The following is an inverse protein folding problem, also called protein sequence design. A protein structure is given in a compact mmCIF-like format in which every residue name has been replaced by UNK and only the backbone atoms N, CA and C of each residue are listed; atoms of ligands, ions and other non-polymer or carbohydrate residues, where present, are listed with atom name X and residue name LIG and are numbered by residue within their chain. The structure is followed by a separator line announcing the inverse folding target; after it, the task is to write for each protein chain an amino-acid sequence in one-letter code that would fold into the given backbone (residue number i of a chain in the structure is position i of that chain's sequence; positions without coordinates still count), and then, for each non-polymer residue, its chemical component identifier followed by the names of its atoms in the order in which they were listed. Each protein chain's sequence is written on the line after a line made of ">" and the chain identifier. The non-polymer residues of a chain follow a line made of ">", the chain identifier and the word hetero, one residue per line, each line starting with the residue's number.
data_IF_264197801208
#
_entry.id   IF_264197801208
#
_cell.length_a   1.000
_cell.length_b   1.000
_cell.length_c   1.000
_cell.angle_alpha   90.00
_cell.angle_beta   90.00
_cell.angle_gamma   90.00
#
_symmetry.space_group_name_H-M   'P 1'
#
loop_
_entity.id
_entity.type
_entity.pdbx_description
1 polymer ?
#
# COMPACT_ATOMS: atom_id res chain seq x y z
N UNK A 1 -20.42 -27.77 -32.94
CA UNK A 1 -21.27 -27.27 -34.27
C UNK A 1 -22.41 -27.07 -33.87
N UNK A 2 -22.59 -25.92 -32.97
CA UNK A 2 -23.83 -25.09 -32.82
C UNK A 2 -23.73 -23.56 -32.80
N UNK A 3 -24.40 -23.18 -33.70
CA UNK A 3 -24.78 -21.42 -34.43
C UNK A 3 -24.97 -20.46 -33.27
N UNK A 4 -24.27 -19.55 -33.27
CA UNK A 4 -24.57 -18.25 -32.71
C UNK A 4 -25.87 -17.67 -33.68
N UNK A 5 -26.89 -16.95 -32.97
CA UNK A 5 -27.79 -16.26 -33.56
C UNK A 5 -27.50 -14.91 -33.04
N UNK A 6 -27.21 -13.85 -33.68
CA UNK A 6 -26.87 -12.80 -33.20
C UNK A 6 -28.92 -12.08 -33.96
N UNK A 7 -29.42 -11.66 -32.78
CA UNK A 7 -30.20 -10.98 -33.06
C UNK A 7 -30.20 -9.16 -33.26
N UNK A 8 -29.68 -8.49 -33.94
CA UNK A 8 -29.93 -7.19 -34.12
C UNK A 8 -30.80 -6.28 -34.25
N UNK A 9 -31.54 -5.81 -33.37
CA UNK A 9 -32.78 -4.90 -33.51
C UNK A 9 -33.05 -3.38 -32.99
N UNK A 10 -32.10 -2.76 -33.48
CA UNK A 10 -32.32 -1.06 -33.47
C UNK A 10 -33.80 -0.91 -33.26
N UNK A 11 -33.90 -0.28 -31.60
CA UNK A 11 -35.21 0.68 -31.55
C UNK A 11 -34.58 2.01 -30.46
N UNK A 12 -34.20 3.15 -31.89
CA UNK A 12 -34.46 4.79 -31.93
C UNK A 12 -34.65 5.09 -30.63
N UNK A 13 -33.89 6.05 -29.84
CA UNK A 13 -33.69 7.11 -28.80
C UNK A 13 -34.92 7.67 -29.08
N UNK A 14 -35.71 8.05 -28.02
CA UNK A 14 -36.46 9.26 -27.49
C UNK A 14 -35.76 9.88 -26.04
N UNK A 15 -35.81 10.85 -26.72
CA UNK A 15 -35.50 11.79 -25.11
C UNK A 15 -36.61 12.28 -24.76
N UNK A 16 -36.43 12.27 -23.50
CA UNK A 16 -37.58 12.69 -22.76
C UNK A 16 -37.17 13.47 -21.04
N UNK A 17 -36.55 14.35 -21.34
CA UNK A 17 -36.21 15.29 -19.98
C UNK A 17 -37.01 16.05 -19.62
N UNK A 18 -37.50 15.55 -18.50
CA UNK A 18 -38.79 16.08 -17.53
C UNK A 18 -37.60 16.54 -16.02
N UNK A 19 -37.35 17.75 -16.41
CA UNK A 19 -36.71 18.31 -15.47
C UNK A 19 -37.78 19.01 -14.25
N UNK A 20 -37.19 18.80 -13.03
CA UNK A 20 -37.87 19.61 -12.12
C UNK A 20 -36.77 20.03 -10.83
N UNK A 21 -35.98 21.37 -10.98
CA UNK A 21 -35.58 21.88 -10.27
C UNK A 21 -37.01 22.06 -8.99
N UNK A 22 -36.28 21.63 -7.47
CA UNK A 22 -36.92 22.48 -6.75
C UNK A 22 -35.42 23.08 -5.71
N UNK A 23 -35.10 23.90 -5.75
CA UNK A 23 -34.01 24.83 -4.87
C UNK A 23 -34.82 24.62 -3.90
N UNK A 24 -34.28 24.15 -2.59
CA UNK A 24 -34.80 25.11 -1.03
C UNK A 24 -32.82 24.96 -0.12
N UNK A 25 -32.26 25.96 -0.66
CA UNK A 25 -31.39 26.44 0.35
C UNK A 25 -31.81 26.72 2.09
N UNK A 26 -31.47 25.64 2.90
CA UNK A 26 -31.71 26.57 4.36
C UNK A 26 -29.62 26.00 4.90
N UNK A 27 -28.88 27.14 5.05
CA UNK A 27 -27.88 26.60 5.59
C UNK A 27 -27.91 26.20 7.16
N UNK A 28 -27.73 25.29 7.99
CA UNK A 28 -27.52 24.39 9.04
C UNK A 28 -26.56 23.78 9.33
N UNK A 29 -24.84 23.66 10.09
CA UNK A 29 -23.88 22.97 10.44
C UNK A 29 -24.36 21.85 10.89
N UNK A 30 -22.95 21.35 10.96
CA UNK A 30 -23.10 20.11 11.62
C UNK A 30 -23.62 19.17 11.65
N UNK A 31 -23.82 17.95 11.47
CA UNK A 31 -24.34 16.26 11.95
C UNK A 31 -24.71 15.71 10.43
N UNK A 32 -23.53 15.08 10.09
CA UNK A 32 -23.66 13.81 8.82
C UNK A 32 -24.18 12.85 10.10
N UNK A 33 -24.73 12.50 10.87
CA UNK A 33 -25.28 11.42 11.22
C UNK A 33 -26.98 11.26 10.22
N UNK A 34 -26.96 10.03 9.98
CA UNK A 34 -28.39 9.42 9.20
C UNK A 34 -29.46 9.67 9.09
N UNK A 35 -29.14 10.66 7.63
CA UNK A 35 -31.12 11.09 7.45
C UNK A 35 -31.94 9.42 7.39
N UNK A 36 -32.95 9.96 8.62
CA UNK A 36 -33.56 9.14 8.88
C UNK A 36 -34.53 8.75 7.68
N UNK A 37 -35.41 7.54 6.76
CA UNK A 37 -36.09 7.60 5.76
C UNK A 37 -37.45 8.49 6.06
N UNK A 38 -38.26 9.25 4.97
CA UNK A 38 -38.81 9.94 5.00
C UNK A 38 -40.10 9.23 5.57
N UNK A 39 -40.96 9.85 6.28
CA UNK A 39 -41.84 8.57 7.07
C UNK A 39 -43.01 8.00 5.96
N UNK A 40 -43.15 8.14 4.81
CA UNK A 40 -43.68 7.85 3.77
C UNK A 40 -42.84 6.14 3.23
N UNK A 41 -41.60 6.58 3.32
CA UNK A 41 -40.54 5.16 2.63
C UNK A 41 -40.58 4.15 3.66
N UNK A 42 -40.87 4.73 4.85
CA UNK A 42 -40.53 3.93 5.81
C UNK A 42 -41.78 3.35 6.20
N UNK A 43 -43.04 3.68 6.21
CA UNK A 43 -44.26 2.97 5.82
C UNK A 43 -44.13 2.15 4.80
N UNK A 44 -43.95 2.51 3.59
CA UNK A 44 -43.93 1.61 2.56
C UNK A 44 -43.06 0.44 2.51
N UNK A 45 -42.08 0.40 3.43
CA UNK A 45 -40.83 -0.42 3.37
C UNK A 45 -41.67 -1.72 4.42
N UNK A 46 -42.50 -1.27 5.38
CA UNK A 46 -43.26 -2.06 6.86
C UNK A 46 -44.42 -2.49 5.54
N UNK A 47 -45.09 -1.91 4.88
CA UNK A 47 -46.13 -2.84 4.05
C UNK A 47 -45.66 -3.97 2.80
N UNK A 48 -44.09 -4.01 2.53
CA UNK A 48 -43.92 -4.26 1.79
C UNK A 48 -42.98 -5.71 2.39
N UNK A 49 -42.68 -5.35 3.91
CA UNK A 49 -42.11 -6.70 4.49
C UNK A 49 -43.58 -7.22 4.95
N UNK A 50 -44.70 -6.95 5.17
CA UNK A 50 -46.34 -7.39 5.29
C UNK A 50 -46.21 -8.62 4.01
N UNK A 51 -45.75 -7.80 2.94
CA UNK A 51 -46.21 -8.42 2.03
C UNK A 51 -44.97 -9.89 1.53
N UNK A 52 -44.38 -9.91 1.97
CA UNK A 52 -43.50 -11.34 2.13
C UNK A 52 -44.17 -12.49 2.71
N UNK A 53 -45.20 -12.10 3.45
CA UNK A 53 -46.20 -13.49 3.93
C UNK A 53 -46.98 -13.32 3.22
N UNK A 54 -47.39 -13.32 1.89
CA UNK A 54 -48.33 -13.36 1.17
C UNK A 54 -48.59 -14.82 0.59
N UNK A 55 -49.70 -15.56 0.57
CA UNK A 55 -49.68 -16.94 0.28
C UNK A 55 -49.31 -16.93 -1.17
N UNK A 56 -49.47 -15.83 -2.13
CA UNK A 56 -48.78 -15.95 -3.48
C UNK A 56 -47.38 -15.96 -3.49
N UNK A 57 -47.41 -16.70 -3.94
CA UNK A 57 -45.09 -16.40 -4.42
C UNK A 57 -44.90 -15.26 -5.26
N UNK A 58 -45.60 -15.16 -6.43
CA UNK A 58 -44.94 -13.72 -6.89
C UNK A 58 -45.41 -12.59 -6.45
N UNK A 59 -46.33 -12.20 -5.41
CA UNK A 59 -46.10 -11.52 -4.71
C UNK A 59 -45.43 -11.18 -3.73
N UNK A 60 -44.71 -12.43 -3.17
CA UNK A 60 -43.57 -12.32 -2.02
C UNK A 60 -42.39 -11.85 -2.89
N UNK A 61 -42.18 -11.96 -4.06
CA UNK A 61 -40.66 -12.10 -5.21
C UNK A 61 -40.91 -10.77 -5.33
N UNK A 62 -42.36 -9.91 -5.82
CA UNK A 62 -42.26 -8.41 -6.42
C UNK A 62 -41.81 -7.76 -4.98
N UNK A 63 -42.36 -7.73 -4.00
CA UNK A 63 -42.27 -7.39 -2.74
C UNK A 63 -40.54 -7.27 -2.15
N UNK A 64 -39.81 -8.89 -2.42
CA UNK A 64 -38.69 -8.56 -1.92
C UNK A 64 -37.71 -7.98 -3.03
N UNK A 65 -38.10 -7.94 -4.80
CA UNK A 65 -37.38 -7.02 -4.91
C UNK A 65 -37.48 -5.47 -5.24
N UNK A 66 -39.00 -5.03 -4.69
CA UNK A 66 -38.97 -3.17 -4.24
C UNK A 66 -38.29 -2.64 -2.96
N UNK A 67 -37.90 -3.80 -1.74
CA UNK A 67 -37.38 -3.86 -0.47
C UNK A 67 -35.78 -3.58 -1.31
N UNK A 68 -35.39 -4.54 -1.79
CA UNK A 68 -33.92 -4.51 -2.30
C UNK A 68 -33.95 -3.31 -3.01
N UNK A 69 -34.55 -2.98 -4.22
CA UNK A 69 -34.54 -1.68 -4.87
C UNK A 69 -35.03 -0.25 -4.02
N UNK A 70 -35.28 -0.70 -2.72
CA UNK A 70 -35.37 0.93 -1.93
C UNK A 70 -33.89 1.05 -1.20
N UNK A 71 -33.28 0.06 -1.60
CA UNK A 71 -31.78 0.53 -0.58
C UNK A 71 -31.66 0.87 0.82
N UNK A 72 -30.91 1.58 1.61
CA UNK A 72 -31.09 2.40 3.03
C UNK A 72 -32.17 1.95 3.67
N UNK A 73 -33.08 2.55 2.71
CA UNK A 73 -35.12 3.01 3.29
C UNK A 73 -35.70 1.56 3.95
N UNK A 74 -35.39 0.49 3.30
CA UNK A 74 -35.86 -0.91 3.47
C UNK A 74 -34.86 -1.57 4.63
N UNK A 75 -33.96 -1.42 5.29
CA UNK A 75 -33.19 -1.69 6.35
C UNK A 75 -33.66 -1.47 7.19
N UNK A 76 -34.20 -0.65 7.82
CA UNK A 76 -35.12 -0.70 9.63
C UNK A 76 -36.12 -1.88 9.27
N UNK A 77 -36.87 -1.47 8.27
CA UNK A 77 -38.04 -2.73 8.59
C UNK A 77 -37.97 -4.18 8.21
N UNK A 78 -36.57 -4.28 7.38
CA UNK A 78 -36.13 -5.48 7.69
C UNK A 78 -35.52 -6.53 8.69
N UNK A 79 -34.47 -5.53 9.55
CA UNK A 79 -34.08 -5.80 10.31
C UNK A 79 -35.07 -5.68 11.82
N UNK A 80 -35.86 -5.13 11.76
CA UNK A 80 -37.35 -4.67 12.95
C UNK A 80 -37.73 -6.48 12.82
N UNK A 81 -38.21 -6.78 11.66
CA UNK A 81 -38.89 -7.96 10.85
C UNK A 81 -38.13 -9.47 11.29
N UNK A 82 -36.75 -9.14 11.53
CA UNK A 82 -36.50 -10.40 12.05
C UNK A 82 -36.85 -11.11 13.09
N UNK A 83 -37.74 -10.85 13.75
CA UNK A 83 -38.43 -11.08 15.02
C UNK A 83 -40.04 -10.98 14.72
N UNK A 84 -40.62 -10.88 13.75
CA UNK A 84 -41.79 -11.38 13.27
C UNK A 84 -42.59 -12.22 13.46
N UNK A 85 -43.62 -11.90 14.11
CA UNK A 85 -44.46 -13.66 14.72
C UNK A 85 -44.49 -14.18 13.50
N UNK A 86 -44.50 -14.21 12.36
CA UNK A 86 -44.60 -14.83 11.27
C UNK A 86 -43.07 -15.26 11.10
N UNK A 87 -43.39 -16.66 10.42
CA UNK A 87 -42.10 -17.75 10.16
C UNK A 87 -41.55 -17.28 8.85
N UNK A 88 -42.13 -17.11 7.56
CA UNK A 88 -41.99 -16.90 6.53
C UNK A 88 -41.50 -15.23 6.60
N UNK A 89 -41.68 -14.77 7.16
CA UNK A 89 -41.66 -13.35 7.37
C UNK A 89 -40.20 -13.09 8.06
N UNK A 90 -39.55 -14.11 9.04
CA UNK A 90 -38.79 -14.05 9.67
C UNK A 90 -37.33 -14.42 8.81
N UNK A 91 -37.74 -15.82 7.79
CA UNK A 91 -37.04 -16.57 7.52
C UNK A 91 -36.69 -15.59 5.83
N UNK A 92 -37.34 -14.83 5.30
CA UNK A 92 -37.33 -14.16 4.06
C UNK A 92 -36.84 -12.95 4.48
N UNK A 93 -36.73 -11.72 5.40
CA UNK A 93 -36.31 -10.81 6.21
C UNK A 93 -34.36 -11.40 6.60
N UNK A 94 -34.41 -12.60 6.82
CA UNK A 94 -33.31 -12.88 7.24
C UNK A 94 -31.76 -13.25 5.96
N UNK A 95 -32.34 -13.66 4.50
CA UNK A 95 -32.23 -13.84 3.35
C UNK A 95 -32.23 -12.42 2.65
N UNK A 96 -32.53 -11.61 2.74
CA UNK A 96 -32.96 -10.57 2.18
C UNK A 96 -32.53 -9.26 2.96
N UNK A 97 -32.09 -9.49 4.09
CA UNK A 97 -31.13 -8.34 4.72
C UNK A 97 -29.52 -7.97 4.52
N UNK A 98 -28.65 -9.52 3.88
CA UNK A 98 -27.49 -9.29 3.59
C UNK A 98 -27.61 -8.69 1.69
N UNK A 99 -27.87 -9.34 1.20
CA UNK A 99 -28.99 -8.56 -0.47
C UNK A 99 -28.82 -6.92 -0.37
N UNK A 100 -29.37 -6.45 0.73
CA UNK A 100 -30.29 -5.01 0.99
C UNK A 100 -28.99 -4.40 1.19
N UNK A 101 -28.01 -4.91 1.96
CA UNK A 101 -27.20 -4.08 2.42
C UNK A 101 -26.47 -4.32 1.36
N UNK A 102 -25.62 -5.23 0.64
CA UNK A 102 -25.09 -5.29 -0.91
C UNK A 102 -26.03 -4.09 -1.52
N UNK A 103 -26.78 -4.06 -1.45
CA UNK A 103 -27.96 -3.45 -2.98
C UNK A 103 -27.49 -2.09 -2.16
N UNK A 104 -27.92 -1.45 -1.14
CA UNK A 104 -27.08 -0.10 -0.13
C UNK A 104 -25.97 0.48 -0.62
N UNK A 105 -25.21 -0.57 -0.37
CA UNK A 105 -23.36 -0.46 -0.44
C UNK A 105 -23.26 0.17 -2.25
N UNK A 106 -23.51 -0.79 -2.69
CA UNK A 106 -23.95 -0.20 -4.56
C UNK A 106 -24.20 0.64 -4.39
N UNK A 107 -25.28 0.80 -4.46
CA UNK A 107 -25.86 2.22 -4.51
C UNK A 107 -25.01 3.67 -3.89
N UNK A 108 -24.61 3.44 -3.04
CA UNK A 108 -23.42 4.44 -2.59
C UNK A 108 -22.60 4.74 -3.38
N UNK A 109 -21.73 3.83 -3.51
CA UNK A 109 -20.68 3.53 -4.38
C UNK A 109 -21.05 4.31 -5.90
N UNK A 110 -21.95 3.96 -6.39
CA UNK A 110 -22.54 5.03 -7.33
C UNK A 110 -22.54 6.28 -7.61
N UNK A 111 -23.52 7.12 -6.55
CA UNK A 111 -23.93 7.80 -5.97
C UNK A 111 -22.23 8.99 -5.91
N UNK A 112 -21.90 8.02 -4.93
CA UNK A 112 -20.19 8.46 -4.44
C UNK A 112 -19.37 9.09 -5.74
N UNK A 113 -19.03 8.02 -6.77
CA UNK A 113 -18.59 8.36 -7.81
C UNK A 113 -19.10 9.39 -9.26
N UNK A 114 -20.59 9.36 -8.88
CA UNK A 114 -20.98 10.45 -9.75
C UNK A 114 -20.91 11.69 -8.99
N UNK A 115 -21.20 12.09 -7.70
CA UNK A 115 -20.16 12.68 -6.68
C UNK A 115 -19.17 13.50 -6.74
N UNK A 116 -18.97 14.13 -7.78
CA UNK A 116 -17.22 14.61 -8.92
C UNK A 116 -16.75 15.51 -7.72
N UNK A 117 -17.82 16.39 -7.01
CA UNK A 117 -17.04 17.70 -6.03
C UNK A 117 -17.70 16.98 -4.59
N UNK A 118 -17.76 16.07 -4.59
CA UNK A 118 -17.90 16.01 -2.92
C UNK A 118 -19.16 16.38 -2.19
N UNK A 119 -19.79 16.73 -2.74
CA UNK A 119 -21.17 17.97 -2.51
C UNK A 119 -22.34 16.95 -1.89
N UNK A 120 -22.44 15.58 -2.19
CA UNK A 120 -23.55 14.55 -1.41
C UNK A 120 -22.77 14.32 0.16
N UNK A 121 -22.27 14.45 0.13
CA UNK A 121 -21.59 13.96 1.71
C UNK A 121 -21.92 12.14 2.11
N UNK A 122 -21.97 11.35 0.71
CA UNK A 122 -21.82 10.14 1.58
C UNK A 122 -20.26 9.55 1.86
N UNK A 123 -20.61 8.86 3.27
CA UNK A 123 -20.04 7.99 3.59
C UNK A 123 -19.44 6.72 3.00
N UNK A 124 -17.94 6.11 2.60
CA UNK A 124 -17.66 5.32 2.55
C UNK A 124 -16.56 4.62 3.00
N UNK A 125 -16.52 3.02 3.67
CA UNK A 125 -15.47 2.67 4.49
C UNK A 125 -14.41 2.78 3.36
N UNK A 126 -13.30 3.64 4.71
CA UNK A 126 -12.01 3.43 3.76
C UNK A 126 -11.63 5.08 3.26
N UNK A 127 -12.96 5.56 2.86
CA UNK A 127 -12.55 7.23 2.23
C UNK A 127 -11.61 8.33 2.96
N UNK A 128 -11.93 8.52 4.00
CA UNK A 128 -11.54 9.03 5.50
C UNK A 128 -9.88 8.99 4.85
N UNK A 129 -9.22 7.80 5.10
CA UNK A 129 -8.01 7.43 5.42
C UNK A 129 -7.50 7.62 3.33
N UNK A 130 -8.17 7.20 2.57
CA UNK A 130 -7.80 7.49 0.68
C UNK A 130 -7.76 8.83 0.63
N UNK A 131 -8.18 9.46 1.22
CA UNK A 131 -8.90 11.14 0.63
C UNK A 131 -7.72 12.17 1.33
N UNK A 132 -6.80 11.50 2.42
CA UNK A 132 -5.55 12.04 3.21
C UNK A 132 -4.37 12.11 2.58
N UNK A 133 -4.69 10.81 2.08
CA UNK A 133 -3.03 10.36 0.97
C UNK A 133 -3.24 10.71 -0.79
N UNK A 134 -4.62 10.40 -0.86
CA UNK A 134 -4.33 10.94 -2.43
C UNK A 134 -5.40 12.58 -3.13
N UNK A 135 -5.93 12.58 -1.88
CA UNK A 135 -6.84 14.36 -2.16
C UNK A 135 -8.35 14.16 -2.19
N UNK A 136 -9.25 14.94 -2.61
CA UNK A 136 -10.77 14.73 -2.63
C UNK A 136 -11.48 15.41 -4.36
N UNK A 137 -10.28 15.42 -5.18
CA UNK A 137 -10.48 16.12 -6.52
C UNK A 137 -11.72 14.58 -7.44
N UNK A 138 -11.86 14.99 -8.55
CA UNK A 138 -12.69 14.27 -9.54
C UNK A 138 -11.77 12.87 -9.27
N UNK A 139 -10.39 12.46 -9.73
CA UNK A 139 -9.84 11.48 -9.86
C UNK A 139 -9.32 11.02 -9.03
N UNK A 140 -9.24 11.49 -8.38
CA UNK A 140 -9.29 10.71 -6.81
C UNK A 140 -10.51 10.02 -5.92
N UNK A 141 -11.53 10.78 -6.20
CA UNK A 141 -13.18 10.11 -6.36
C UNK A 141 -13.10 9.32 -6.82
N UNK A 142 -12.93 9.03 -8.07
CA UNK A 142 -13.02 7.96 -9.63
C UNK A 142 -12.19 6.58 -9.13
N UNK A 143 -10.38 7.17 -8.61
CA UNK A 143 -9.38 6.30 -8.39
C UNK A 143 -10.28 5.10 -6.96
N UNK A 144 -10.77 5.76 -5.73
CA UNK A 144 -11.77 5.12 -4.86
C UNK A 144 -12.70 4.05 -5.30
N UNK A 145 -13.51 4.97 -5.95
CA UNK A 145 -14.71 3.89 -6.85
C UNK A 145 -14.62 3.22 -6.82
N UNK A 146 -13.43 2.95 -8.40
CA UNK A 146 -12.58 1.64 -9.03
C UNK A 146 -12.39 0.97 -7.71
N UNK A 147 -11.67 1.17 -7.06
CA UNK A 147 -10.92 0.87 -5.60
C UNK A 147 -11.95 0.03 -4.90
N UNK A 148 -13.10 0.73 -4.29
CA UNK A 148 -13.54 0.30 -3.08
C UNK A 148 -14.91 -1.24 -4.05
N UNK A 149 -14.95 -0.96 -4.89
CA UNK A 149 -15.93 -1.86 -5.68
C UNK A 149 -15.50 -3.28 -5.41
N UNK A 150 -14.49 -3.60 -5.74
CA UNK A 150 -13.62 -4.97 -5.58
C UNK A 150 -13.27 -5.45 -4.11
N UNK A 151 -13.77 -4.26 -3.61
CA UNK A 151 -12.58 -4.40 -1.94
C UNK A 151 -13.67 -4.00 -0.88
N UNK A 152 -15.10 -3.94 -0.98
CA UNK A 152 -15.75 -3.61 0.11
C UNK A 152 -15.80 -4.13 1.56
N UNK A 153 -15.92 -5.05 1.54
CA UNK A 153 -15.92 -6.36 2.72
C UNK A 153 -14.63 -5.96 3.08
N UNK A 154 -13.37 -5.97 2.49
CA UNK A 154 -12.32 -5.71 3.25
C UNK A 154 -11.82 -4.21 4.15
N UNK A 155 -12.06 -3.42 3.60
CA UNK A 155 -12.66 -1.62 3.54
C UNK A 155 -13.59 -1.47 5.14
N UNK A 156 -14.92 -2.07 4.97
CA UNK A 156 -16.19 -2.54 5.96
C UNK A 156 -15.49 -2.73 7.32
N UNK A 157 -14.75 -4.33 7.44
CA UNK A 157 -13.70 -4.47 8.50
C UNK A 157 -12.62 -3.67 9.15
N UNK A 158 -11.77 -3.14 8.44
CA UNK A 158 -11.11 -2.27 8.66
C UNK A 158 -11.75 -1.45 9.96
N UNK A 159 -12.97 -0.70 9.86
CA UNK A 159 -13.49 -0.01 10.56
C UNK A 159 -14.62 -1.02 11.81
N UNK A 160 -15.19 -1.62 11.20
CA UNK A 160 -15.51 -2.95 12.20
C UNK A 160 -15.36 -3.92 12.73
N UNK A 161 -14.26 -4.55 12.49
CA UNK A 161 -13.50 -5.53 12.72
C UNK A 161 -12.75 -5.98 12.05
N UNK A 162 -11.41 -5.11 12.89
CA UNK A 162 -9.54 -4.73 12.21
C UNK A 162 -8.76 -6.18 12.44
N UNK A 163 -9.53 -7.27 13.05
CA UNK A 163 -8.60 -8.62 13.21
C UNK A 163 -9.16 -9.30 11.72
N UNK A 164 -10.29 -9.42 11.41
CA UNK A 164 -11.08 -9.73 10.63
C UNK A 164 -10.84 -9.46 9.15
N UNK A 165 -9.74 -7.88 9.29
CA UNK A 165 -9.37 -7.05 7.94
C UNK A 165 -8.03 -8.09 8.25
N UNK A 166 -6.95 -7.71 9.11
CA UNK A 166 -5.74 -8.33 8.76
C UNK A 166 -5.87 -9.99 8.42
N UNK A 167 -6.86 -10.68 8.80
CA UNK A 167 -6.62 -11.78 8.43
C UNK A 167 -7.57 -11.63 6.61
N UNK A 168 -7.83 -11.25 6.41
CA UNK A 168 -8.52 -11.31 4.83
C UNK A 168 -7.26 -9.63 4.10
N UNK A 169 -6.24 -9.27 4.70
CA UNK A 169 -5.31 -8.50 3.82
C UNK A 169 -4.23 -9.76 3.91
N UNK A 170 -3.81 -10.81 5.23
CA UNK A 170 -2.63 -11.28 5.11
C UNK A 170 -2.85 -12.41 4.04
N UNK A 171 -4.61 -12.99 3.83
CA UNK A 171 -4.32 -14.11 2.98
C UNK A 171 -4.18 -13.63 1.42
N UNK A 172 -4.64 -12.50 1.11
CA UNK A 172 -4.61 -11.65 -0.02
C UNK A 172 -3.66 -11.57 -0.63
N UNK A 173 -2.25 -10.95 0.54
CA UNK A 173 -1.24 -10.88 0.43
C UNK A 173 -0.02 -11.91 -0.10
N UNK A 174 -0.34 -13.15 0.79
CA UNK A 174 -0.29 -14.57 0.59
C UNK A 174 -0.61 -15.20 -0.58
N UNK A 175 -2.34 -15.14 -1.42
CA UNK A 175 -2.00 -15.39 -2.16
C UNK A 175 -1.72 -14.61 -3.74
N UNK A 176 -0.73 -13.57 -3.55
CA UNK A 176 -0.12 -12.77 -4.42
C UNK A 176 1.54 -13.24 -3.80
N UNK A 177 1.62 -13.74 -3.16
CA UNK A 177 3.47 -13.40 -2.92
C UNK A 177 3.68 -15.04 -2.65
N UNK A 178 2.72 -15.64 -2.54
CA UNK A 178 3.46 -17.12 -2.53
C UNK A 178 3.74 -18.24 -3.44
N UNK A 179 5.01 -18.03 -3.83
CA UNK A 179 5.67 -18.68 -5.33
C UNK A 179 5.60 -20.19 -5.08
N UNK A 180 5.79 -20.46 -3.42
CA UNK A 180 6.21 -21.91 -3.49
C UNK A 180 5.10 -22.79 -3.07
N UNK A 181 3.87 -21.92 -2.95
CA UNK A 181 2.26 -23.00 -3.00
C UNK A 181 2.04 -22.61 -4.20
N UNK A 182 2.76 -22.57 -5.24
CA UNK A 182 2.28 -22.38 -6.97
C UNK A 182 3.02 -23.38 -7.83
N UNK A 183 3.52 -24.25 -6.64
CA UNK A 183 4.01 -25.47 -7.11
C UNK A 183 2.81 -26.49 -7.46
N UNK A 184 2.16 -26.75 -8.39
CA UNK A 184 1.17 -27.59 -8.72
C UNK A 184 1.57 -28.99 -9.51
N UNK A 185 1.58 -30.28 -9.16
CA UNK A 185 1.77 -31.50 -9.63
C UNK A 185 0.42 -32.06 -10.42
N UNK A 186 1.33 -31.35 -11.99
CA UNK A 186 0.71 -31.83 -13.21
C UNK A 186 0.87 -33.40 -13.23
N UNK A 187 -0.19 -34.13 -13.84
CA UNK A 187 0.23 -35.21 -14.47
C UNK A 187 0.17 -35.46 -15.91
N UNK A 188 1.33 -35.39 -16.98
CA UNK A 188 2.22 -35.70 -17.78
C UNK A 188 2.45 -36.67 -18.81
N UNK A 189 1.40 -37.77 -19.10
CA UNK A 189 1.44 -38.74 -19.58
C UNK A 189 1.90 -39.85 -18.45
N UNK A 190 0.77 -39.65 -17.39
CA UNK A 190 1.10 -40.82 -16.27
C UNK A 190 2.38 -40.09 -15.13
N UNK A 191 2.90 -39.62 -15.63
CA UNK A 191 4.44 -38.77 -14.83
C UNK A 191 3.46 -37.80 -14.13
N UNK A 192 3.64 -37.34 -12.60
CA UNK A 192 3.80 -36.32 -11.50
C UNK A 192 4.58 -35.92 -11.95
N UNK A 193 4.58 -34.15 -12.22
CA UNK A 193 5.51 -33.49 -12.46
C UNK A 193 5.27 -32.34 -11.85
N UNK A 194 6.15 -31.39 -11.08
CA UNK A 194 6.26 -30.49 -10.05
C UNK A 194 6.04 -29.06 -11.48
N UNK A 195 4.98 -28.49 -11.63
CA UNK A 195 5.31 -27.12 -12.59
C UNK A 195 4.98 -26.32 -11.41
N UNK A 196 5.82 -24.74 -12.12
CA UNK A 196 5.61 -23.67 -11.92
C UNK A 196 4.64 -22.84 -12.26
N UNK A 197 3.01 -22.60 -10.98
CA UNK A 197 2.49 -21.83 -11.80
C UNK A 197 2.60 -20.49 -11.31
N UNK A 198 2.49 -19.40 -12.37
CA UNK A 198 2.74 -18.30 -11.87
C UNK A 198 1.58 -17.70 -11.00
N UNK A 199 1.77 -16.91 -9.94
CA UNK A 199 0.53 -16.82 -8.53
C UNK A 199 0.03 -15.52 -9.87
N UNK A 200 -1.12 -15.46 -9.60
CA UNK A 200 -2.21 -14.58 -9.85
C UNK A 200 -1.63 -13.15 -9.29
N UNK A 201 -1.52 -11.94 -10.49
CA UNK A 201 -1.23 -10.77 -10.45
C UNK A 201 -2.65 -9.63 -9.71
N UNK A 202 -2.37 -8.56 -8.40
CA UNK A 202 -3.26 -8.18 -8.13
C UNK A 202 -3.56 -7.38 -9.11
N UNK A 203 -4.76 -6.37 -9.40
CA UNK A 203 -5.10 -5.37 -10.65
C UNK A 203 -5.04 -4.12 -9.33
N UNK A 204 -4.44 -2.99 -10.40
CA UNK A 204 -3.93 -2.11 -9.82
C UNK A 204 -4.57 -1.52 -8.28
N UNK A 205 -5.84 -1.46 -8.80
CA UNK A 205 -7.02 -0.61 -7.63
C UNK A 205 -6.82 -1.96 -6.35
N UNK A 206 -6.60 -3.22 -6.29
CA UNK A 206 -6.52 -4.44 -5.32
C UNK A 206 -5.46 -4.15 -4.64
N UNK A 207 -4.03 -3.98 -5.30
CA UNK A 207 -2.75 -3.42 -4.86
C UNK A 207 -3.63 -2.31 -4.20
N UNK A 208 -3.61 -1.12 -4.42
CA UNK A 208 -4.04 0.25 -3.97
C UNK A 208 -5.07 0.08 -2.57
N UNK A 209 -5.86 -0.40 -2.30
CA UNK A 209 -6.50 -1.35 -0.91
C UNK A 209 -5.79 -2.10 0.01
N UNK A 210 -4.50 -2.64 -0.15
CA UNK A 210 -4.04 -3.41 0.19
C UNK A 210 -2.83 -2.44 0.81
N UNK A 211 -2.61 -1.52 0.21
CA UNK A 211 -1.55 -0.44 0.68
C UNK A 211 -2.43 0.62 2.04
N UNK A 212 -3.43 0.52 0.93
CA UNK A 212 -4.26 1.50 2.46
C UNK A 212 -4.37 1.20 3.26
N UNK A 213 -5.36 -0.57 3.37
CA UNK A 213 -5.52 -1.06 4.82
C UNK A 213 -4.33 -1.37 5.04
N UNK A 214 -3.12 -1.30 4.81
CA UNK A 214 -1.62 -1.64 5.75
C UNK A 214 -1.31 -0.33 6.19
N UNK A 215 -1.66 0.66 5.69
CA UNK A 215 -1.60 2.01 6.85
C UNK A 215 -2.59 2.60 7.40
N UNK A 216 -3.40 1.70 8.34
CA UNK A 216 -4.57 1.55 9.78
C UNK A 216 -3.90 0.98 10.53
N UNK A 217 -3.41 1.50 11.55
CA UNK A 217 -2.45 1.31 12.90
C UNK A 217 -2.94 -0.12 13.39
N UNK A 218 -5.04 -0.23 13.64
CA UNK A 218 -5.29 -1.18 14.36
C UNK A 218 -5.12 -2.49 12.80
N UNK A 219 -5.18 -2.59 11.73
CA UNK A 219 -5.07 -3.28 11.18
C UNK A 219 -3.59 -4.16 11.45
N UNK A 220 -2.50 -3.11 11.08
CA UNK A 220 -1.02 -3.26 11.27
C UNK A 220 -1.05 -3.64 12.60
N UNK A 221 -1.35 -3.44 13.81
CA UNK A 221 -1.09 -3.86 14.97
C UNK A 221 -2.02 -5.34 15.00
N UNK A 222 -3.03 -5.96 14.64
CA UNK A 222 -3.52 -7.37 14.39
C UNK A 222 -2.83 -7.87 13.53
N UNK A 223 -1.95 -7.63 12.37
CA UNK A 223 -1.34 -8.14 11.62
C UNK A 223 -0.02 -8.77 12.33
N UNK A 224 0.60 -7.82 13.25
CA UNK A 224 1.95 -7.61 13.91
C UNK A 224 1.36 -9.04 15.14
N UNK A 225 0.35 -9.14 15.86
CA UNK A 225 -0.03 -10.04 17.51
C UNK A 225 -1.01 -11.03 16.79
N UNK A 226 -1.02 -11.01 15.17
CA UNK A 226 -1.69 -12.32 14.65
C UNK A 226 -0.78 -13.78 14.31
N UNK A 227 0.70 -13.69 14.52
CA UNK A 227 1.64 -14.41 14.02
C UNK A 227 1.71 -14.35 12.29
N UNK A 228 1.25 -13.21 11.72
CA UNK A 228 1.37 -12.61 10.65
C UNK A 228 2.54 -12.59 9.95
N UNK A 229 3.37 -12.66 10.49
CA UNK A 229 5.25 -12.77 10.13
C UNK A 229 5.63 -13.48 9.26
N UNK A 230 5.27 -14.35 8.27
CA UNK A 230 5.24 -14.97 7.20
C UNK A 230 5.86 -13.56 6.17
N UNK A 231 7.34 -13.91 5.38
CA UNK A 231 7.50 -12.61 4.68
C UNK A 231 7.02 -12.53 3.69
N UNK A 232 5.60 -13.69 2.79
CA UNK A 232 5.37 -13.39 1.79
C UNK A 232 3.79 -12.77 2.13
N UNK A 233 3.19 -12.61 3.64
CA UNK A 233 1.80 -12.11 3.83
C UNK A 233 1.39 -10.69 4.06
N UNK A 234 2.68 -10.19 3.83
CA UNK A 234 3.03 -8.42 3.64
C UNK A 234 2.96 -7.42 2.61
N UNK A 235 1.92 -6.69 2.12
CA UNK A 235 2.23 -6.00 1.14
C UNK A 235 3.35 -5.27 0.31
N UNK A 236 4.55 -4.89 1.23
CA UNK A 236 5.92 -4.73 0.74
C UNK A 236 6.31 -6.03 0.04
N UNK A 237 6.20 -7.29 0.55
CA UNK A 237 6.62 -8.73 -0.20
C UNK A 237 6.40 -7.77 -1.83
N UNK A 238 5.00 -7.89 -2.30
CA UNK A 238 4.75 -7.44 -2.88
C UNK A 238 5.13 -6.24 -3.85
N UNK A 239 5.84 -5.19 -3.43
CA UNK A 239 6.39 -4.08 -4.44
C UNK A 239 7.73 -4.39 -5.07
N UNK A 240 8.27 -5.32 -4.88
CA UNK A 240 9.30 -6.05 -5.61
C UNK A 240 8.69 -6.77 -7.13
N UNK A 241 8.03 -6.82 -7.05
CA UNK A 241 7.32 -7.79 -8.25
C UNK A 241 7.20 -6.83 -9.22
N UNK A 242 7.72 -7.42 -10.62
CA UNK A 242 7.50 -6.58 -11.93
C UNK A 242 6.04 -5.72 -11.61
N UNK A 243 5.08 -6.26 -11.94
CA UNK A 243 3.97 -5.36 -11.84
C UNK A 243 3.96 -3.97 -11.59
N UNK A 244 4.61 -3.61 -10.55
CA UNK A 244 4.63 -2.07 -9.61
C UNK A 244 4.94 -1.29 -10.75
N UNK A 245 6.41 -1.43 -11.47
CA UNK A 245 6.42 -0.53 -12.51
C UNK A 245 5.35 -0.45 -13.49
N UNK A 246 4.66 -1.46 -13.63
CA UNK A 246 3.19 -0.96 -14.77
C UNK A 246 2.07 -0.19 -14.06
N UNK A 247 1.65 -0.06 -12.47
CA UNK A 247 1.09 0.41 -11.63
C UNK A 247 1.69 2.13 -11.33
N UNK A 248 2.82 2.64 -11.23
CA UNK A 248 3.35 3.50 -11.22
C UNK A 248 2.98 3.95 -12.48
N UNK A 249 3.33 3.56 -13.50
CA UNK A 249 3.19 4.37 -14.89
C UNK A 249 1.91 4.33 -15.63
N UNK A 250 0.92 3.51 -15.18
CA UNK A 250 -0.74 3.52 -15.50
C UNK A 250 -0.53 5.48 -16.03
N UNK A 251 -1.16 5.55 -17.09
CA UNK A 251 -1.77 6.87 -17.74
C UNK A 251 -3.06 7.40 -17.06
N UNK A 252 -3.57 6.49 -16.71
CA UNK A 252 -4.76 7.21 -16.40
C UNK A 252 -4.70 7.38 -14.81
N UNK A 253 -4.56 6.06 -14.01
CA UNK A 253 -4.55 6.15 -12.68
C UNK A 253 -3.25 5.81 -12.15
N UNK A 254 -2.04 6.12 -12.37
CA UNK A 254 -0.97 5.90 -11.99
C UNK A 254 -0.50 7.06 -11.36
N UNK A 255 -0.78 8.22 -11.45
CA UNK A 255 -0.55 9.54 -10.74
C UNK A 255 -1.19 9.38 -8.97
N UNK A 256 -2.55 9.19 -9.17
CA UNK A 256 -3.14 8.83 -7.59
C UNK A 256 -2.89 7.57 -7.46
N UNK A 257 -2.41 6.73 -8.10
CA UNK A 257 -1.55 5.09 -7.39
C UNK A 257 -0.29 5.74 -6.79
N UNK A 258 0.66 6.48 -7.15
CA UNK A 258 1.57 7.51 -6.88
C UNK A 258 1.48 7.92 -5.40
N UNK A 259 0.70 8.74 -4.94
CA UNK A 259 -0.17 9.32 -4.18
C UNK A 259 -0.59 8.60 -3.16
N UNK A 260 -1.53 7.48 -3.23
CA UNK A 260 -1.76 6.12 -2.19
C UNK A 260 -0.13 5.96 -1.87
N UNK A 261 0.72 5.18 -2.56
CA UNK A 261 2.13 4.57 -2.30
C UNK A 261 2.66 5.68 -1.69
N UNK A 262 2.79 6.74 -1.96
CA UNK A 262 3.60 7.76 -0.78
C UNK A 262 2.89 7.91 0.61
N UNK A 263 1.91 8.19 0.62
CA UNK A 263 1.01 8.20 1.80
C UNK A 263 1.00 6.68 2.67
N UNK A 264 0.98 5.98 2.18
CA UNK A 264 1.45 4.40 2.63
C UNK A 264 2.78 4.61 3.43
N UNK A 265 3.84 5.20 2.59
CA UNK A 265 5.28 5.10 2.55
C UNK A 265 5.29 5.85 4.06
N UNK A 266 4.50 7.52 4.25
CA UNK A 266 4.61 8.09 5.54
C UNK A 266 4.08 7.14 6.61
N UNK A 267 3.13 6.62 6.20
CA UNK A 267 2.61 5.77 7.21
C UNK A 267 3.39 4.65 8.26
N UNK A 268 4.21 3.98 7.12
CA UNK A 268 5.34 3.16 7.72
C UNK A 268 6.42 3.97 8.75
N UNK A 269 6.35 5.34 8.27
CA UNK A 269 7.51 5.64 9.09
C UNK A 269 6.62 6.53 10.22
N UNK A 270 5.57 6.78 10.40
CA UNK A 270 4.41 7.47 11.86
C UNK A 270 4.94 6.77 13.04
N UNK A 271 5.30 5.73 13.09
CA UNK A 271 5.35 5.32 14.29
C UNK A 271 6.93 6.01 15.17
N UNK A 272 8.10 5.95 14.49
CA UNK A 272 9.20 6.39 14.58
C UNK A 272 9.16 7.93 14.78
N UNK A 273 8.07 8.76 14.27
CA UNK A 273 8.29 10.52 14.65
C UNK A 273 8.04 10.84 15.89
N UNK A 274 6.94 10.15 16.63
CA UNK A 274 7.04 10.15 18.09
C UNK A 274 7.59 9.25 19.44
N UNK A 275 8.03 9.71 20.25
CA UNK A 275 9.54 9.23 20.90
C UNK A 275 8.37 8.03 21.55
N UNK A 276 7.10 7.97 21.93
CA UNK A 276 6.61 7.91 23.31
C UNK A 276 6.87 6.62 23.79
N UNK A 277 6.41 5.06 22.22
CA UNK A 277 6.81 4.02 22.56
C UNK A 277 7.42 3.75 21.08
N UNK A 278 8.72 3.44 20.44
CA UNK A 278 8.99 2.65 19.37
C UNK A 278 8.21 1.06 19.46
N UNK A 279 7.37 1.00 19.05
CA UNK A 279 6.53 0.35 19.04
C UNK A 279 7.48 -0.94 18.18
N UNK A 280 7.87 -2.54 18.57
CA UNK A 280 8.42 -3.27 17.78
C UNK A 280 7.67 -3.63 16.41
N UNK A 281 7.26 -3.12 15.81
CA UNK A 281 6.47 -3.42 14.59
C UNK A 281 7.57 -3.82 13.44
N UNK A 282 7.33 -5.55 13.47
CA UNK A 282 8.03 -6.01 12.57
C UNK A 282 7.33 -6.01 11.09
N UNK A 283 7.48 -4.30 10.81
CA UNK A 283 7.46 -3.95 9.30
C UNK A 283 8.48 -3.42 8.78
N UNK A 284 9.52 -3.84 9.22
CA UNK A 284 10.76 -3.55 9.10
C UNK A 284 11.10 -3.39 7.52
N UNK A 285 10.70 -5.07 7.25
CA UNK A 285 10.47 -5.58 5.56
C UNK A 285 9.62 -4.81 4.93
N UNK A 286 8.97 -3.63 4.97
CA UNK A 286 8.15 -3.01 4.02
C UNK A 286 9.49 -2.08 3.46
N UNK A 287 9.92 -0.80 4.64
CA UNK A 287 10.95 -0.44 4.03
C UNK A 287 12.05 -0.78 3.30
N UNK A 288 12.60 -2.13 3.52
CA UNK A 288 13.36 -2.72 2.25
C UNK A 288 12.68 -2.79 1.01
N UNK A 289 11.51 -3.34 0.44
CA UNK A 289 11.24 -3.31 -0.48
C UNK A 289 10.42 -2.10 -1.06
N UNK A 290 10.32 -1.45 -0.22
CA UNK A 290 9.91 0.29 -0.77
C UNK A 290 11.13 0.91 -1.04
N UNK A 291 12.31 0.59 -0.25
CA UNK A 291 13.43 1.31 -1.21
C UNK A 291 13.85 0.70 -2.38
N UNK A 292 13.71 -0.73 -2.22
CA UNK A 292 14.03 -1.02 -3.49
C UNK A 292 13.13 -0.92 -4.98
N UNK A 293 11.93 -0.40 -4.38
CA UNK A 293 10.86 -0.20 -5.57
C UNK A 293 11.33 1.18 -6.35
N UNK A 294 11.76 2.29 -4.78
CA UNK A 294 12.19 3.32 -5.45
C UNK A 294 13.42 3.79 -6.38
N UNK A 295 14.64 2.46 -5.99
CA UNK A 295 15.44 2.60 -6.77
C UNK A 295 14.79 2.08 -8.21
N UNK A 296 14.13 0.96 -8.31
CA UNK A 296 14.18 -0.08 -9.34
C UNK A 296 13.27 0.64 -10.63
N UNK A 297 12.18 1.72 -10.07
CA UNK A 297 11.71 2.48 -10.55
C UNK A 297 12.09 4.17 -11.07
N UNK A 298 13.30 4.46 -10.43
CA UNK A 298 13.87 6.06 -10.50
C UNK A 298 12.72 6.91 -9.65
N UNK A 299 12.23 6.82 -9.08
CA UNK A 299 10.79 7.33 -7.96
C UNK A 299 11.54 8.33 -7.73
N UNK A 300 11.80 9.32 -8.38
CA UNK A 300 12.38 10.86 -7.76
C UNK A 300 11.60 11.88 -6.69
N UNK A 301 9.79 11.78 -6.82
CA UNK A 301 8.70 11.71 -6.27
C UNK A 301 9.13 11.37 -4.53
N UNK A 302 9.89 10.44 -4.36
CA UNK A 302 10.26 9.51 -2.85
C UNK A 302 11.42 9.73 -2.48
N UNK A 303 11.87 10.97 -3.06
CA UNK A 303 13.17 11.13 -2.54
C UNK A 303 13.18 11.79 -1.10
N UNK A 304 12.34 12.93 -1.16
CA UNK A 304 11.93 13.69 -0.02
C UNK A 304 11.70 12.43 1.47
N UNK A 305 10.92 11.56 0.91
CA UNK A 305 10.88 10.69 1.94
C UNK A 305 12.34 9.77 2.74
N UNK A 306 12.94 9.62 1.44
CA UNK A 306 14.64 8.88 1.45
C UNK A 306 15.18 9.39 2.70
N UNK A 307 15.05 11.05 2.23
CA UNK A 307 16.15 11.79 3.20
C UNK A 307 15.25 11.94 4.66
N UNK A 308 13.80 11.85 4.37
CA UNK A 308 13.74 11.95 6.04
C UNK A 308 13.96 10.45 7.22
N UNK A 309 14.10 9.32 5.97
CA UNK A 309 14.30 8.00 6.72
C UNK A 309 15.87 7.37 7.40
N UNK A 310 16.66 8.72 6.67
CA UNK A 310 18.17 8.97 7.04
C UNK A 310 17.94 9.48 8.34
N UNK A 311 17.26 10.40 8.77
CA UNK A 311 17.08 10.84 9.60
C UNK A 311 16.59 10.41 11.06
N UNK A 312 15.98 9.50 10.43
CA UNK A 312 14.97 8.96 11.62
C UNK A 312 16.03 8.05 12.69
N UNK A 313 16.41 8.85 13.97
CA UNK A 313 17.67 7.83 14.86
C UNK A 313 16.62 6.71 15.25
N UNK A 314 15.38 7.11 15.66
CA UNK A 314 14.82 5.73 16.15
C UNK A 314 14.50 4.68 15.73
N UNK A 315 14.44 4.81 14.33
CA UNK A 315 14.78 3.67 13.73
C UNK A 315 15.85 2.76 13.72
N UNK A 316 15.69 1.36 13.60
CA UNK A 316 16.82 0.26 13.54
C UNK A 316 17.60 0.99 12.00
N UNK A 317 19.42 0.49 12.74
CA UNK A 317 20.33 1.01 11.86
C UNK A 317 20.08 -0.11 10.35
N UNK A 318 19.65 -0.93 10.46
CA UNK A 318 19.39 -1.66 8.88
C UNK A 318 18.85 -0.79 7.77
N UNK A 319 17.62 -0.36 8.34
CA UNK A 319 16.68 0.44 7.23
C UNK A 319 17.38 1.76 7.32
N UNK A 320 17.65 2.68 8.50
CA UNK A 320 18.74 3.94 7.89
C UNK A 320 19.66 3.58 6.76
N UNK A 321 20.19 2.33 7.02
CA UNK A 321 21.79 2.43 5.84
C UNK A 321 20.71 2.16 4.52
N UNK A 322 19.96 1.15 4.36
CA UNK A 322 18.92 0.89 3.32
C UNK A 322 18.80 2.31 2.59
N UNK A 323 17.98 3.06 3.24
CA UNK A 323 18.03 4.79 2.75
C UNK A 323 18.97 5.44 2.32
N UNK A 324 20.20 5.26 3.05
CA UNK A 324 21.36 5.89 2.30
C UNK A 324 22.12 5.28 1.47
N UNK A 325 21.66 4.60 1.54
CA UNK A 325 22.13 3.39 0.08
C UNK A 325 21.24 3.72 -0.70
N UNK A 326 20.02 4.34 -0.71
CA UNK A 326 19.14 5.15 -1.86
C UNK A 326 19.17 6.27 -2.45
N UNK A 327 20.25 6.63 -1.49
CA UNK A 327 20.24 8.27 -2.51
C UNK A 327 21.50 8.14 -3.22
N UNK A 328 22.23 7.35 -3.41
CA UNK A 328 23.39 7.27 -4.92
C UNK A 328 22.72 7.11 -5.95
N UNK A 329 21.18 6.51 -5.78
CA UNK A 329 20.42 6.61 -6.83
C UNK A 329 20.00 7.80 -7.75
N UNK A 330 20.17 8.51 -6.47
CA UNK A 330 19.16 10.02 -6.75
C UNK A 330 20.75 10.65 -7.44
N UNK A 331 21.77 10.91 -6.42
CA UNK A 331 22.60 11.69 -6.59
C UNK A 331 22.91 13.59 -6.92
N UNK A 332 21.98 13.92 -5.68
CA UNK A 332 21.84 15.30 -5.42
C UNK A 332 22.80 15.79 -4.69
N UNK A 333 23.08 17.17 -4.88
CA UNK A 333 24.67 17.89 -4.26
C UNK A 333 24.40 17.88 -2.71
N UNK A 334 22.68 17.69 -1.88
CA UNK A 334 22.33 18.09 -1.15
C UNK A 334 22.24 16.82 0.04
N UNK A 335 22.34 15.67 -0.55
CA UNK A 335 23.18 14.03 -0.16
C UNK A 335 23.85 14.33 0.28
N UNK A 336 24.83 15.47 -0.06
CA UNK A 336 26.38 15.29 0.63
C UNK A 336 26.49 15.87 1.74
N UNK A 337 25.39 17.22 2.16
CA UNK A 337 25.42 17.76 3.32
C UNK A 337 24.36 16.90 4.81
N UNK A 338 23.47 16.18 3.83
CA UNK A 338 22.95 15.09 4.61
C UNK A 338 23.86 14.49 5.14
N UNK A 339 24.63 14.11 4.30
CA UNK A 339 25.57 12.37 5.25
C UNK A 339 26.91 12.84 5.97
N UNK A 340 27.15 14.58 5.87
CA UNK A 340 28.35 14.84 6.89
C UNK A 340 27.73 14.15 7.76
N UNK A 341 26.89 15.01 8.70
CA UNK A 341 27.00 14.40 10.22
C UNK A 341 26.96 12.65 10.62
N UNK A 342 26.21 11.96 9.57
CA UNK A 342 26.65 10.64 9.84
C UNK A 342 27.59 10.42 9.62
N UNK A 343 29.39 10.60 9.22
CA UNK A 343 30.27 9.76 9.26
C UNK A 343 31.08 10.38 11.05
N UNK A 344 30.09 10.34 11.56
CA UNK A 344 29.95 9.91 13.13
C UNK A 344 29.42 9.15 14.16
N UNK A 345 28.15 9.16 13.20
CA UNK A 345 27.00 7.66 13.76
C UNK A 345 27.67 6.61 13.58
N UNK A 346 28.51 5.63 14.79
CA UNK A 346 28.55 4.46 15.23
C UNK A 346 27.67 3.55 15.63
N UNK A 347 26.68 3.40 15.17
CA UNK A 347 25.08 2.93 15.49
C UNK A 347 25.30 1.51 14.53
N UNK A 348 25.35 0.54 14.95
CA UNK A 348 25.67 -0.53 14.28
C UNK A 348 24.43 -0.93 13.16
N UNK A 349 24.44 -1.01 11.97
CA UNK A 349 23.62 -1.43 11.51
C UNK A 349 23.39 -3.25 11.29
N UNK A 350 24.59 -3.90 10.88
CA UNK A 350 24.53 -5.33 11.21
C UNK A 350 25.82 -5.76 11.87
N UNK A 351 25.75 -7.31 11.89
CA UNK A 351 27.43 -8.22 11.89
C UNK A 351 27.28 -8.87 11.09
N UNK A 352 27.19 -9.20 10.20
CA UNK A 352 27.23 -10.44 9.06
C UNK A 352 28.31 -11.20 8.94
N UNK A 353 28.29 -12.74 9.27
CA UNK A 353 29.45 -13.63 8.71
C UNK A 353 29.26 -14.16 7.44
N UNK A 354 30.23 -14.44 6.73
CA UNK A 354 29.69 -14.67 5.33
C UNK A 354 29.98 -16.18 4.69
N UNK A 355 30.74 -16.82 5.95
CA UNK A 355 30.82 -18.05 6.12
C UNK A 355 32.25 -18.60 5.01
N UNK A 356 33.31 -18.76 5.87
CA UNK A 356 34.52 -19.21 5.10
C UNK A 356 35.76 -19.48 6.95
N UNK A 357 36.56 -20.20 6.46
CA UNK A 357 36.91 -21.17 7.03
C UNK A 357 38.05 -20.44 8.20
N UNK A 358 38.50 -19.02 7.59
CA UNK A 358 39.54 -18.15 8.05
C UNK A 358 38.61 -16.26 8.18
N UNK A 359 37.40 -16.30 7.87
CA UNK A 359 36.87 -15.26 7.20
C UNK A 359 36.24 -14.60 8.62
N UNK A 360 36.58 -13.17 9.23
CA UNK A 360 36.11 -12.58 10.69
C UNK A 360 35.31 -11.93 10.16
N UNK A 361 33.85 -11.84 11.29
CA UNK A 361 32.36 -11.25 11.05
C UNK A 361 32.92 -9.56 10.80
N UNK A 362 32.14 -9.29 9.43
CA UNK A 362 32.53 -7.51 9.46
C UNK A 362 30.87 -7.03 9.76
N UNK A 363 31.39 -6.02 10.76
CA UNK A 363 30.17 -5.11 11.06
C UNK A 363 30.16 -4.02 10.49
N UNK A 364 29.40 -3.30 9.72
CA UNK A 364 28.80 -2.07 9.62
C UNK A 364 27.91 -1.48 10.17
N UNK A 365 28.32 0.10 10.11
CA UNK A 365 27.53 1.08 11.40
C UNK A 365 26.86 2.02 9.86
N UNK A 366 26.59 2.98 10.40
CA UNK A 366 25.95 4.15 9.68
C UNK A 366 27.07 4.81 9.40
N UNK A 367 28.12 4.97 10.28
CA UNK A 367 29.45 5.81 9.26
C UNK A 367 30.00 5.43 8.14
N UNK A 368 29.69 4.21 8.23
CA UNK A 368 30.59 3.27 7.50
C UNK A 368 30.16 3.54 6.24
N UNK A 369 28.45 3.53 6.29
CA UNK A 369 27.81 3.50 4.85
C UNK A 369 27.72 4.95 4.21
N UNK A 370 27.97 6.04 5.17
CA UNK A 370 27.71 7.64 5.03
C UNK A 370 29.11 7.67 4.01
N UNK A 371 30.04 7.21 4.62
CA UNK A 371 31.47 7.60 4.23
C UNK A 371 31.16 6.94 2.40
N UNK A 372 30.77 5.80 2.05
CA UNK A 372 31.12 5.11 1.43
C UNK A 372 30.03 5.94 0.03
N UNK A 373 28.58 5.93 0.56
CA UNK A 373 27.96 6.75 -0.33
C UNK A 373 28.33 8.17 -0.45
N UNK A 374 28.86 8.64 -0.04
CA UNK A 374 29.76 10.41 0.23
C UNK A 374 30.79 9.83 -0.63
N UNK A 375 31.45 9.50 -1.03
CA UNK A 375 32.28 8.90 -2.17
C UNK A 375 31.75 8.77 -3.32
N UNK A 376 30.74 8.13 -3.29
CA UNK A 376 29.89 7.52 -4.71
C UNK A 376 29.13 8.79 -5.72
N UNK A 377 29.14 9.71 -4.41
CA UNK A 377 28.26 11.12 -4.48
C UNK A 377 29.15 12.21 -5.35
N UNK A 378 30.78 11.63 -4.90
CA UNK A 378 31.45 12.62 -5.16
C UNK A 378 32.34 12.34 -6.79
N UNK A 379 31.72 11.16 -7.31
CA UNK A 379 31.92 10.95 -8.41
C UNK A 379 33.58 9.66 -8.21
N UNK A 380 34.09 9.34 -7.04
CA UNK A 380 34.82 8.11 -6.94
C UNK A 380 34.15 6.90 -6.41
N UNK A 381 35.14 6.08 -6.76
CA UNK A 381 34.46 4.38 -6.83
C UNK A 381 34.82 3.90 -4.81
N UNK A 382 33.60 3.46 -4.44
CA UNK A 382 33.93 3.33 -3.20
C UNK A 382 35.06 2.06 -3.11
N UNK A 383 35.18 1.22 -3.28
CA UNK A 383 36.21 0.08 -3.51
C UNK A 383 37.35 0.61 -3.49
N UNK A 384 37.77 1.76 -3.87
CA UNK A 384 39.64 2.57 -4.26
C UNK A 384 39.73 2.83 -2.43
N UNK A 385 38.71 2.72 -1.53
CA UNK A 385 38.88 3.19 -0.01
C UNK A 385 39.25 1.78 0.72
N UNK A 386 39.52 0.42 0.32
CA UNK A 386 39.47 -0.18 1.47
C UNK A 386 38.78 -1.15 2.18
N UNK A 387 37.53 -0.80 1.93
CA UNK A 387 36.43 -1.45 2.51
C UNK A 387 36.23 -2.77 2.77
N UNK A 388 36.36 -3.68 3.86
CA UNK A 388 36.85 -5.12 4.18
C UNK A 388 35.29 -5.87 3.20
N UNK A 389 34.04 -5.37 3.42
CA UNK A 389 33.00 -5.91 2.57
C UNK A 389 33.11 -5.93 1.53
N UNK A 390 33.98 -4.98 0.36
CA UNK A 390 34.13 -4.69 -1.05
C UNK A 390 35.27 -5.46 -1.47
N UNK A 391 36.27 -6.15 -0.52
CA UNK A 391 37.66 -7.45 -0.82
C UNK A 391 36.71 -8.79 -1.87
N UNK A 392 37.61 -8.70 -3.13
CA UNK A 392 37.31 -9.99 -4.18
C UNK A 392 36.89 -11.29 -3.34
N UNK A 393 36.21 -11.99 -3.39
CA UNK A 393 35.82 -13.05 -2.54
C UNK A 393 34.46 -13.16 -1.74
N UNK A 394 34.84 -12.08 -1.08
CA UNK A 394 33.56 -11.92 -0.38
C UNK A 394 32.07 -11.75 -0.45
N UNK A 395 31.78 -11.30 -1.59
CA UNK A 395 30.42 -11.03 -2.07
C UNK A 395 30.39 -11.59 -3.28
N UNK A 396 30.99 -12.32 -4.23
CA UNK A 396 31.48 -12.37 -5.39
C UNK A 396 31.25 -10.73 -6.39
N UNK A 397 30.00 -11.34 -7.05
CA UNK A 397 29.81 -9.99 -8.09
C UNK A 397 29.35 -8.89 -7.58
N UNK A 398 28.54 -9.01 -6.26
CA UNK A 398 28.06 -8.26 -5.52
C UNK A 398 29.09 -7.09 -4.92
N UNK A 399 30.04 -7.06 -4.41
CA UNK A 399 31.40 -6.79 -3.96
C UNK A 399 31.30 -4.77 -4.25
N UNK A 400 30.99 -4.81 -5.35
CA UNK A 400 30.69 -3.28 -6.32
C UNK A 400 29.05 -2.39 -6.29
N UNK A 401 28.46 -3.14 -5.37
CA UNK A 401 27.45 -2.62 -5.29
C UNK A 401 27.08 -1.84 -4.29
N UNK A 402 26.86 -0.52 -4.43
CA UNK A 402 26.77 -0.24 -3.85
C UNK A 402 24.92 0.56 -3.15
N UNK A 403 24.23 -0.37 -3.79
CA UNK A 403 23.23 -0.17 -2.81
C UNK A 403 22.77 -1.21 -1.80
N UNK A 404 23.29 -2.01 -1.39
CA UNK A 404 23.44 -2.36 -0.04
C UNK A 404 24.60 -2.18 1.16
N UNK A 405 23.95 -2.13 2.14
CA UNK A 405 24.58 -1.36 3.23
C UNK A 405 26.04 -2.56 3.38
N UNK A 406 25.80 -3.19 3.11
CA UNK A 406 26.50 -4.55 3.93
C UNK A 406 28.04 -4.92 3.00
N UNK A 407 27.91 -4.09 2.13
CA UNK A 407 29.46 -3.85 1.18
C UNK A 407 30.71 -2.95 2.22
N UNK A 408 30.10 -2.08 2.66
CA UNK A 408 30.66 -0.90 3.76
C UNK A 408 31.64 -1.58 5.06
N UNK A 409 31.24 -2.40 5.21
CA UNK A 409 32.16 -2.99 6.65
C UNK A 409 32.85 -3.00 6.54
N UNK A 410 33.76 -3.37 7.83
CA UNK A 410 34.99 -3.61 8.19
C UNK A 410 34.82 -5.06 9.66
N UNK A 411 36.31 -5.97 9.18
CA UNK A 411 36.37 -6.66 10.35
C UNK A 411 36.99 -5.97 11.66
N UNK A 412 37.56 -5.10 11.83
CA UNK A 412 38.08 -4.20 12.60
C UNK A 412 38.35 -2.85 13.24
N UNK A 413 38.34 -2.42 13.38
CA UNK A 413 38.13 -0.98 14.06
C UNK A 413 39.72 -0.05 13.54
N UNK A 414 41.06 -0.86 13.09
CA UNK A 414 41.88 -0.50 12.54
C UNK A 414 41.93 -0.04 11.20
N UNK A 415 41.20 -1.44 10.35
CA UNK A 415 40.84 -1.07 8.81
C UNK A 415 39.56 0.34 8.53
N UNK A 416 39.03 0.47 9.53
CA UNK A 416 37.51 1.32 9.57
C UNK A 416 38.47 2.97 9.31
N UNK A 417 39.12 2.47 10.73
CA UNK A 417 40.46 4.13 10.51
C UNK A 417 41.75 4.58 9.74
N UNK A 418 41.53 3.95 9.27
CA UNK A 418 42.44 3.75 8.06
C UNK A 418 41.71 4.14 6.56
N UNK A 419 40.61 3.31 6.49
CA UNK A 419 39.80 3.60 5.22
C UNK A 419 39.11 5.40 5.50
N UNK A 420 38.77 6.13 7.03
CA UNK A 420 38.70 6.95 7.28
C UNK A 420 39.71 7.77 6.76
N UNK A 421 41.35 7.83 7.40
CA UNK A 421 41.96 8.34 6.90
C UNK A 421 42.61 8.66 5.25
N UNK A 422 42.36 7.47 4.84
CA UNK A 422 42.74 7.62 3.15
C UNK A 422 41.69 8.33 2.93
N UNK A 423 40.82 8.84 3.55
CA UNK A 423 39.31 9.69 2.17
C UNK A 423 39.64 10.69 2.81
N UNK A 424 40.20 11.19 3.84
CA UNK A 424 39.79 12.69 4.69
C UNK A 424 41.62 12.96 3.77
N UNK A 425 42.91 12.44 3.60
CA UNK A 425 43.81 12.70 3.21
C UNK A 425 43.78 12.79 1.19
N UNK A 426 42.88 11.94 0.11
CA UNK A 426 41.82 12.14 -0.36
C UNK A 426 41.40 13.91 -0.94
N UNK A 427 40.73 13.85 0.30
CA UNK A 427 39.70 15.16 0.17
C UNK A 427 40.32 16.54 0.25
N UNK A 428 41.80 16.36 0.93
CA UNK A 428 42.44 17.21 1.18
C UNK A 428 43.65 17.62 0.16
N UNK A 429 44.09 16.85 -0.47
CA UNK A 429 44.76 16.33 -1.93
C UNK A 429 43.98 17.07 -2.70
N UNK A 430 42.57 16.67 -3.16
CA UNK A 430 41.63 17.20 -4.12
C UNK A 430 41.83 18.77 -4.26
N UNK A 431 41.55 19.20 -2.46
CA UNK A 431 41.05 20.62 -2.56
C UNK A 431 42.06 21.47 -3.04
N UNK A 432 43.53 21.55 -2.65
CA UNK A 432 44.94 21.80 -2.74
C UNK A 432 45.21 21.64 -4.60
N UNK A 433 44.72 20.93 -4.94
CA UNK A 433 44.76 20.81 -6.94
C UNK A 433 43.32 21.48 -7.81
N UNK A 434 42.24 22.02 -6.78
CA UNK A 434 41.44 23.01 -7.67
C UNK A 434 41.94 24.35 -6.84
N UNK A 435 42.58 24.70 -5.65
CA UNK A 435 43.16 25.91 -5.37
C UNK A 435 44.36 26.62 -6.58
N UNK A 436 45.20 25.38 -6.47
CA UNK A 436 46.28 25.77 -8.09
C UNK A 436 45.52 26.22 -9.08
N UNK A 437 44.44 25.33 -9.36
CA UNK A 437 44.20 25.65 -11.20
C UNK A 437 43.36 26.50 -11.41
N UNK A 438 42.66 27.51 -10.33
CA UNK A 438 42.15 28.42 -10.13
C UNK A 438 42.95 29.68 -10.05
N UNK A 439 44.36 29.40 -9.20
CA UNK A 439 45.21 30.84 -9.22
C UNK A 439 45.84 30.83 -10.42
N UNK A 440 45.82 29.81 -11.63
CA UNK A 440 46.38 29.85 -12.76
C UNK A 440 45.68 30.00 -14.06
N UNK A 441 44.12 30.06 -13.45
CA UNK A 441 43.27 30.71 -14.12
C UNK A 441 42.90 32.68 -14.25
N UNK A 442 43.14 32.91 -13.44
CA UNK A 442 43.50 34.18 -13.40
C UNK A 442 44.94 35.38 -13.67
#
# INVERSE_FOLDING_TARGET
>A
MLKFVQIEGSVMVRTGVLGLCLLALSNAGLGAADAKPSEELDKKARELVRKLGDPAFRKREAAAKELLAMGSNSLPALEASLHDPDAEIRERCQQLLPLAYEADMRWKIIQFGEDKLGQKNISLPGWKKFSQMAGTDEKARKFFTDMITSNVGLLQHVESDPKKAAQMYMSRCSDFGNQQANMVFVNINGIVQRQYQQPPQPKLHEFAALLLVNSEPKVEDAVNNGGGNNYYSNVGYLLYQPYIRTFLNDEKDGAIFKKVFMGWLDAQIEPYLTPSKSPNRMMSNNLTYAMQAIQNNDLKEAVGFVEKVVGLKELQGYWRGQAICTLAKFSEPKHIKLLEPLLKDETVITTINFGGVNNKPITVQVRDVALGITIHLKGEKPASFDFDGMKEGRYGNMGNNVFYPYAFGFEDDTNRKSTFKKWDEFVAKKAKEGEKKSEQKK
#
